data_IF_533677487785
#
_entry.id   IF_533677487785
#
_cell.length_a   1.000
_cell.length_b   1.000
_cell.length_c   1.000
_cell.angle_alpha   90.00
_cell.angle_beta   90.00
_cell.angle_gamma   90.00
#
_symmetry.space_group_name_H-M   'P 1'
#
loop_
_entity.id
_entity.type
_entity.pdbx_description
1 polymer ?
#
# COMPACT_ATOMS: atom_id res chain seq x y z
N UNK A 1 -22.24 -16.62 -17.01
CA UNK A 1 -21.56 -16.30 -17.80
C UNK A 1 -22.13 -15.38 -18.82
N UNK A 2 -20.98 -14.16 -19.24
CA UNK A 2 -20.89 -13.20 -20.33
C UNK A 2 -20.56 -14.55 -21.39
N UNK A 3 -21.28 -14.74 -22.21
CA UNK A 3 -20.98 -15.13 -24.02
C UNK A 3 -19.68 -14.78 -24.39
N UNK A 4 -18.70 -13.84 -24.21
CA UNK A 4 -18.11 -13.02 -24.84
C UNK A 4 -16.67 -14.27 -23.88
N UNK A 5 -16.78 -14.99 -22.92
CA UNK A 5 -15.60 -15.23 -22.08
C UNK A 5 -15.45 -16.53 -22.16
N UNK A 6 -16.75 -17.52 -23.28
CA UNK A 6 -17.26 -18.83 -23.44
C UNK A 6 -16.16 -19.57 -23.75
N UNK A 7 -15.03 -19.03 -24.74
CA UNK A 7 -14.27 -19.69 -24.72
C UNK A 7 -13.14 -20.08 -23.99
N UNK A 8 -12.86 -19.37 -23.76
CA UNK A 8 -11.71 -19.47 -22.41
C UNK A 8 -12.35 -20.25 -21.27
N UNK A 9 -13.04 -20.70 -21.09
CA UNK A 9 -14.14 -20.94 -19.38
C UNK A 9 -14.24 -22.38 -20.04
N UNK A 10 -14.03 -22.64 -21.41
CA UNK A 10 -14.75 -23.77 -21.97
C UNK A 10 -13.34 -24.26 -22.47
N UNK A 11 -12.06 -23.61 -23.13
CA UNK A 11 -10.72 -23.86 -22.83
C UNK A 11 -10.46 -24.21 -21.71
N UNK A 12 -10.61 -23.99 -20.70
CA UNK A 12 -10.17 -24.67 -19.32
C UNK A 12 -10.96 -25.80 -18.65
N UNK A 13 -11.93 -26.05 -18.68
CA UNK A 13 -12.57 -26.88 -18.67
C UNK A 13 -12.65 -28.15 -19.09
N UNK A 14 -11.92 -28.04 -20.80
CA UNK A 14 -11.66 -29.46 -21.77
C UNK A 14 -9.95 -29.75 -20.82
N UNK A 15 -9.25 -28.67 -20.66
CA UNK A 15 -7.82 -29.02 -20.14
C UNK A 15 -7.99 -29.93 -18.51
N UNK A 16 -8.94 -29.16 -17.83
CA UNK A 16 -9.27 -29.57 -16.25
C UNK A 16 -9.75 -31.37 -16.49
N UNK A 17 -10.75 -31.35 -17.33
CA UNK A 17 -11.08 -32.62 -17.73
C UNK A 17 -10.21 -33.47 -18.60
N UNK A 18 -9.32 -33.15 -19.49
CA UNK A 18 -8.57 -33.91 -20.14
C UNK A 18 -7.27 -34.36 -19.58
N UNK A 19 -6.65 -33.38 -18.92
CA UNK A 19 -5.44 -33.59 -18.46
C UNK A 19 -5.23 -33.11 -17.45
N UNK A 20 -5.61 -32.58 -16.25
CA UNK A 20 -5.59 -32.75 -15.24
C UNK A 20 -5.39 -31.56 -14.53
N UNK A 21 -5.00 -31.31 -13.25
CA UNK A 21 -5.07 -30.02 -12.43
C UNK A 21 -4.30 -28.83 -12.80
N UNK A 22 -4.78 -27.61 -13.25
CA UNK A 22 -3.89 -26.38 -13.41
C UNK A 22 -3.17 -26.45 -12.25
N UNK A 23 -2.13 -26.06 -13.02
CA UNK A 23 -0.43 -25.35 -12.14
C UNK A 23 0.27 -26.32 -11.86
N UNK A 24 -0.26 -27.85 -12.18
CA UNK A 24 0.59 -29.22 -11.69
C UNK A 24 0.65 -29.63 -13.14
N UNK A 25 -0.83 -30.72 -13.35
CA UNK A 25 -0.57 -31.24 -14.64
C UNK A 25 -0.71 -30.53 -16.37
N UNK A 26 -0.57 -29.37 -16.19
CA UNK A 26 -0.56 -28.10 -16.93
C UNK A 26 -0.49 -27.10 -16.82
N UNK A 27 0.03 -25.65 -17.49
CA UNK A 27 0.38 -24.75 -17.58
C UNK A 27 -0.36 -23.91 -18.30
N UNK A 28 -0.83 -22.60 -18.60
CA UNK A 28 -1.20 -22.07 -19.92
C UNK A 28 0.36 -21.34 -20.10
N UNK A 29 -0.10 -21.29 -21.61
CA UNK A 29 1.30 -20.80 -22.61
C UNK A 29 0.82 -19.43 -22.47
N UNK A 30 2.20 -18.31 -22.77
CA UNK A 30 1.79 -16.84 -22.26
C UNK A 30 1.15 -16.18 -23.22
N UNK A 31 1.35 -16.37 -24.83
CA UNK A 31 1.18 -16.40 -25.70
C UNK A 31 -0.37 -16.68 -26.23
N UNK A 32 -0.19 -17.77 -25.24
CA UNK A 32 -1.88 -18.33 -25.54
C UNK A 32 -3.09 -17.31 -25.02
N UNK A 33 -2.63 -17.56 -23.69
CA UNK A 33 -3.32 -16.02 -22.61
C UNK A 33 -3.93 -14.69 -23.44
N UNK A 34 -2.78 -14.08 -24.27
CA UNK A 34 -2.70 -12.80 -24.45
C UNK A 34 -3.86 -12.78 -26.19
N UNK A 35 -3.67 -13.88 -26.38
CA UNK A 35 -4.52 -14.46 -27.75
C UNK A 35 -6.27 -14.40 -27.08
N UNK A 36 -6.05 -15.27 -26.08
CA UNK A 36 -8.04 -15.48 -25.49
C UNK A 36 -7.94 -13.84 -25.08
N UNK A 37 -7.49 -13.44 -24.14
CA UNK A 37 -7.27 -11.95 -23.75
C UNK A 37 -7.95 -11.07 -24.34
N UNK A 38 -6.93 -10.90 -25.83
CA UNK A 38 -7.49 -9.85 -27.03
C UNK A 38 -8.59 -10.22 -27.70
N UNK A 39 -8.86 -11.71 -27.97
CA UNK A 39 -10.30 -11.89 -28.39
C UNK A 39 -11.89 -11.47 -27.74
N UNK A 40 -11.13 -12.00 -26.34
CA UNK A 40 -12.43 -12.20 -25.38
C UNK A 40 -12.68 -10.28 -25.20
N UNK A 41 -11.70 -9.50 -25.24
CA UNK A 41 -11.74 -7.84 -25.25
C UNK A 41 -12.53 -7.02 -26.53
N UNK A 42 -12.16 -8.06 -27.50
CA UNK A 42 -12.76 -7.34 -29.05
C UNK A 42 -14.31 -7.65 -29.12
N UNK A 43 -14.75 -9.01 -28.32
CA UNK A 43 -16.39 -9.11 -28.57
C UNK A 43 -16.87 -8.47 -27.58
N UNK A 44 -16.38 -8.45 -26.28
CA UNK A 44 -17.41 -7.36 -25.27
C UNK A 44 -16.82 -6.29 -25.54
N UNK A 45 -15.91 -5.28 -26.45
CA UNK A 45 -16.36 -4.25 -26.82
C UNK A 45 -17.34 -3.98 -28.16
N UNK A 46 -17.87 -4.96 -28.73
CA UNK A 46 -18.98 -5.10 -29.67
C UNK A 46 -20.13 -4.52 -29.08
N UNK A 47 -20.57 -5.22 -27.72
CA UNK A 47 -21.32 -4.82 -27.00
C UNK A 47 -21.90 -3.90 -25.91
N UNK A 48 -20.28 -3.33 -25.40
CA UNK A 48 -20.06 -2.40 -23.87
C UNK A 48 -18.47 -2.00 -24.45
N UNK A 49 -18.27 -0.64 -23.72
CA UNK A 49 -17.06 0.15 -23.22
C UNK A 49 -16.74 -0.61 -22.16
N UNK A 50 -14.86 -0.74 -22.24
CA UNK A 50 -14.51 -1.44 -21.20
C UNK A 50 -13.47 -0.35 -20.62
N UNK A 51 -13.06 -0.61 -19.37
CA UNK A 51 -11.72 0.32 -18.55
C UNK A 51 -11.11 -0.38 -17.71
N UNK A 52 -9.86 -0.76 -18.43
CA UNK A 52 -8.75 -1.65 -17.75
C UNK A 52 -8.02 -0.57 -16.82
N UNK A 53 -7.62 -1.14 -15.55
CA UNK A 53 -7.10 -0.50 -14.30
C UNK A 53 -5.91 -1.49 -14.16
N UNK A 54 -4.56 -1.24 -14.56
CA UNK A 54 -3.14 -1.92 -14.39
C UNK A 54 -2.51 -1.50 -13.48
N UNK A 55 -2.56 -1.76 -11.94
CA UNK A 55 -1.95 -1.08 -10.55
C UNK A 55 -0.56 -1.89 -10.50
N UNK A 56 0.15 -0.82 -9.61
CA UNK A 56 1.61 -1.18 -9.66
C UNK A 56 2.62 -2.06 -10.48
N UNK A 57 2.56 -1.54 -11.81
CA UNK A 57 2.92 -1.96 -13.21
C UNK A 57 4.27 -2.54 -12.81
N UNK A 58 5.07 -1.46 -12.04
CA UNK A 58 6.12 -1.45 -11.91
C UNK A 58 7.24 -2.52 -11.07
N UNK A 59 6.06 -3.22 -10.86
CA UNK A 59 5.96 -4.64 -9.35
C UNK A 59 6.33 -5.63 -10.39
N UNK A 60 6.13 -5.96 -11.72
CA UNK A 60 6.64 -6.90 -12.63
C UNK A 60 7.91 -6.80 -13.23
N UNK A 61 8.47 -5.93 -12.80
CA UNK A 61 10.30 -5.56 -13.22
C UNK A 61 10.11 -4.87 -14.57
N UNK A 62 10.92 -4.25 -15.06
CA UNK A 62 11.26 -3.49 -16.20
C UNK A 62 10.91 -3.80 -17.77
N UNK A 63 11.14 -5.22 -18.41
CA UNK A 63 11.12 -5.78 -19.20
C UNK A 63 9.51 -6.31 -19.39
N UNK A 64 9.15 -6.85 -18.44
CA UNK A 64 7.28 -7.10 -17.76
C UNK A 64 6.45 -6.29 -18.62
N UNK A 65 7.21 -5.04 -17.48
CA UNK A 65 5.90 -3.72 -17.77
C UNK A 65 5.91 -3.84 -18.93
N UNK A 66 7.29 -3.09 -20.09
CA UNK A 66 7.31 -2.97 -21.23
C UNK A 66 6.33 -3.75 -22.34
N UNK A 67 6.42 -5.22 -21.71
CA UNK A 67 5.82 -6.23 -22.64
C UNK A 67 4.52 -6.12 -22.42
N UNK A 68 3.63 -5.93 -21.89
CA UNK A 68 2.20 -5.43 -20.76
C UNK A 68 1.62 -4.67 -21.75
N UNK A 69 2.95 -3.21 -21.97
CA UNK A 69 2.50 -2.31 -22.07
C UNK A 69 2.41 -2.26 -23.86
N UNK A 70 3.14 -2.62 -24.42
CA UNK A 70 3.30 -3.54 -25.79
C UNK A 70 1.92 -4.14 -26.20
N UNK A 71 1.47 -4.72 -25.31
CA UNK A 71 0.47 -5.69 -25.61
C UNK A 71 -0.67 -4.83 -25.99
N UNK A 72 -1.22 -4.26 -24.70
CA UNK A 72 -2.30 -2.97 -24.52
C UNK A 72 -2.14 -2.05 -25.47
N UNK A 73 -0.77 -1.60 -25.88
CA UNK A 73 -0.98 -0.59 -27.84
C UNK A 73 -1.67 -1.47 -28.63
N UNK A 74 -1.09 -2.57 -29.33
CA UNK A 74 -1.73 -3.60 -30.26
C UNK A 74 -2.94 -3.84 -29.89
N UNK A 75 -3.56 -3.63 -28.98
CA UNK A 75 -5.12 -3.92 -28.60
C UNK A 75 -5.98 -2.66 -28.78
N UNK A 76 -4.96 -1.48 -28.83
CA UNK A 76 -5.70 -0.17 -29.14
C UNK A 76 -5.58 0.14 -30.79
N UNK A 77 -5.40 -0.50 -31.38
CA UNK A 77 -4.72 -0.13 -32.65
C UNK A 77 -5.97 -0.51 -33.65
N UNK A 78 -7.05 -1.48 -33.37
CA UNK A 78 -7.99 -1.83 -34.06
C UNK A 78 -9.29 -0.65 -34.26
N UNK A 79 -9.33 -0.79 -35.33
CA UNK A 79 -10.90 0.12 -36.13
C UNK A 79 -11.93 0.82 -34.67
N UNK A 80 -12.11 -0.28 -34.16
CA UNK A 80 -13.39 -0.62 -33.11
C UNK A 80 -13.44 -0.34 -32.04
N UNK A 81 -11.84 0.05 -31.75
CA UNK A 81 -11.49 0.15 -30.04
C UNK A 81 -11.13 1.33 -29.66
N UNK A 82 -10.72 2.33 -30.03
CA UNK A 82 -10.21 3.64 -30.27
C UNK A 82 -11.11 4.42 -28.91
N UNK A 83 -12.81 4.11 -29.35
CA UNK A 83 -13.91 5.14 -28.32
C UNK A 83 -14.04 4.17 -27.38
N UNK A 84 -14.10 2.54 -27.32
CA UNK A 84 -14.42 2.03 -26.52
C UNK A 84 -13.76 1.25 -25.18
N UNK A 85 -12.73 1.36 -25.66
CA UNK A 85 -11.31 0.73 -24.72
C UNK A 85 -10.61 1.80 -24.10
N UNK A 86 -10.57 2.23 -22.44
CA UNK A 86 -9.70 2.50 -22.10
C UNK A 86 -8.68 1.98 -21.29
N UNK A 87 -7.46 2.61 -20.67
CA UNK A 87 -6.43 1.85 -20.17
C UNK A 87 -5.90 2.78 -19.60
N UNK A 88 -5.59 2.26 -17.95
CA UNK A 88 -5.31 3.27 -17.12
C UNK A 88 -3.60 2.49 -16.61
N UNK A 89 -3.00 3.02 -16.52
CA UNK A 89 -1.37 2.41 -15.79
C UNK A 89 -1.36 2.98 -14.84
N UNK A 90 -0.96 2.48 -13.40
CA UNK A 90 0.02 3.20 -12.45
C UNK A 90 0.85 2.38 -12.14
N UNK A 91 2.14 3.11 -11.89
CA UNK A 91 3.20 3.08 -11.77
C UNK A 91 4.10 4.22 -10.55
N UNK A 92 5.03 3.60 -9.55
CA UNK A 92 6.03 4.54 -9.66
C UNK A 92 7.03 5.37 -10.52
N UNK A 93 7.66 6.48 -10.50
CA UNK A 93 8.64 7.16 -11.41
C UNK A 93 9.60 5.31 -12.30
N UNK A 94 9.10 5.27 -13.43
CA UNK A 94 9.64 4.17 -14.15
C UNK A 94 9.62 4.43 -15.42
N UNK A 95 11.41 3.82 -16.05
CA UNK A 95 11.83 4.39 -17.13
C UNK A 95 11.30 3.91 -18.51
N UNK A 96 9.67 3.81 -18.50
CA UNK A 96 9.07 3.20 -19.15
C UNK A 96 9.06 4.91 -20.24
N UNK A 97 10.07 4.30 -21.44
CA UNK A 97 10.47 5.02 -22.88
C UNK A 97 9.28 5.78 -23.16
N UNK A 98 8.99 6.65 -22.87
CA UNK A 98 7.37 7.58 -22.96
C UNK A 98 6.36 7.11 -23.81
N UNK A 99 5.00 6.40 -23.06
CA UNK A 99 4.21 6.81 -24.08
C UNK A 99 3.72 7.95 -25.16
N UNK A 100 4.13 7.37 -26.39
CA UNK A 100 3.64 8.18 -27.68
C UNK A 100 2.40 8.05 -27.94
N UNK A 101 1.28 9.06 -27.49
CA UNK A 101 0.00 9.24 -27.78
C UNK A 101 -0.69 8.72 -27.13
N UNK A 102 -0.62 9.00 -25.55
CA UNK A 102 -1.23 9.04 -24.03
C UNK A 102 -1.34 10.05 -23.31
N UNK A 103 -2.27 10.30 -22.04
CA UNK A 103 -2.39 11.37 -21.06
C UNK A 103 -0.98 10.56 -20.11
N UNK A 104 -0.32 11.17 -19.74
CA UNK A 104 0.77 11.19 -18.52
C UNK A 104 0.40 11.72 -17.44
N UNK A 105 0.05 11.67 -16.18
CA UNK A 105 -0.60 12.17 -15.01
C UNK A 105 0.73 11.78 -14.13
N UNK A 106 1.66 12.90 -13.47
CA UNK A 106 2.30 12.38 -12.39
C UNK A 106 1.28 13.52 -11.33
N UNK A 107 1.11 12.37 -10.13
CA UNK A 107 0.50 12.35 -9.49
C UNK A 107 0.86 13.62 -8.22
N UNK A 108 2.24 13.63 -8.22
CA UNK A 108 2.87 14.46 -7.44
C UNK A 108 2.98 16.04 -7.99
N UNK A 109 2.41 16.24 -8.98
CA UNK A 109 2.53 17.64 -9.42
C UNK A 109 0.74 17.91 -9.04
N UNK A 110 0.19 17.12 -9.22
CA UNK A 110 -1.32 17.53 -8.82
C UNK A 110 -1.72 17.37 -7.25
N UNK A 111 -0.77 16.94 -6.36
CA UNK A 111 -1.77 16.59 -4.63
C UNK A 111 -1.44 18.16 -4.35
N UNK A 112 -0.53 19.09 -4.60
CA UNK A 112 -0.23 20.01 -3.61
C UNK A 112 -1.62 20.83 -3.11
N UNK A 113 -2.43 20.99 -3.55
CA UNK A 113 -3.85 21.51 -2.89
C UNK A 113 -4.38 20.50 -2.28
N UNK A 114 -4.66 19.59 -2.32
CA UNK A 114 -5.30 18.50 -1.81
C UNK A 114 -4.02 18.17 -0.29
N UNK A 115 -2.97 18.07 -0.46
CA UNK A 115 -2.09 17.90 0.42
C UNK A 115 -2.40 19.28 2.21
N UNK A 116 -2.13 20.65 1.08
CA UNK A 116 -2.06 21.72 1.89
C UNK A 116 -3.70 21.65 3.21
N UNK A 117 -5.01 20.93 1.65
CA UNK A 117 -6.24 21.06 2.64
C UNK A 117 -6.12 20.08 4.12
N UNK A 118 -5.83 18.70 3.34
CA UNK A 118 -5.34 17.52 4.51
C UNK A 118 -5.18 17.80 5.67
N UNK A 119 -3.83 19.10 5.54
CA UNK A 119 -3.33 19.27 6.71
C UNK A 119 -3.58 20.63 7.62
N UNK A 120 -4.72 21.30 6.65
CA UNK A 120 -5.07 22.45 7.62
C UNK A 120 -6.28 21.77 8.06
N UNK A 121 -7.05 20.50 7.94
CA UNK A 121 -7.92 20.23 8.60
C UNK A 121 -7.15 19.47 9.72
N UNK A 122 -6.13 18.66 9.43
CA UNK A 122 -5.39 17.83 10.76
C UNK A 122 -4.49 18.91 12.05
N UNK A 123 -4.48 19.86 11.49
CA UNK A 123 -3.71 20.94 12.34
C UNK A 123 -4.27 22.14 12.98
N UNK A 124 -6.16 21.61 12.67
CA UNK A 124 -6.80 22.67 13.06
C UNK A 124 -6.58 23.21 14.93
N UNK A 125 -6.95 22.14 15.55
CA UNK A 125 -6.72 22.06 16.89
C UNK A 125 -5.47 22.23 17.45
N UNK A 126 -4.33 22.43 16.45
CA UNK A 126 -2.77 22.04 16.83
C UNK A 126 -2.59 24.05 17.46
N UNK A 127 -2.89 24.42 18.60
CA UNK A 127 -2.68 25.54 18.64
C UNK A 127 -1.05 26.36 19.64
N UNK A 128 -0.24 25.93 18.77
CA UNK A 128 0.92 26.22 19.07
C UNK A 128 1.51 27.26 18.75
N UNK A 129 1.84 28.87 19.67
CA UNK A 129 2.19 30.23 18.88
C UNK A 129 3.73 29.92 18.15
N UNK A 130 3.48 30.29 16.48
CA UNK A 130 4.87 30.12 15.71
C UNK A 130 4.72 29.13 14.41
N UNK A 131 3.90 28.22 14.74
CA UNK A 131 2.94 27.06 13.74
C UNK A 131 2.47 27.23 12.93
N UNK A 132 1.81 28.14 12.36
CA UNK A 132 0.73 28.62 11.92
C UNK A 132 0.78 28.69 10.30
N UNK A 133 2.26 28.85 9.90
CA UNK A 133 3.01 28.56 8.52
C UNK A 133 3.06 26.95 8.28
N UNK A 134 2.99 25.75 9.36
CA UNK A 134 3.51 24.74 9.12
C UNK A 134 2.67 23.98 8.32
N UNK A 135 0.99 24.09 7.68
CA UNK A 135 0.45 23.68 6.64
C UNK A 135 1.47 23.87 5.56
N UNK A 136 1.91 25.08 5.50
CA UNK A 136 2.31 25.67 3.92
C UNK A 136 3.33 24.95 3.72
N UNK A 137 4.67 24.97 4.83
CA UNK A 137 5.70 24.48 4.98
C UNK A 137 5.87 23.20 5.05
N UNK A 138 4.51 22.17 5.88
CA UNK A 138 5.01 20.84 5.12
C UNK A 138 4.59 20.38 3.50
N UNK A 139 3.27 21.15 3.22
CA UNK A 139 3.07 21.29 1.41
C UNK A 139 4.58 21.19 0.99
N UNK A 140 5.07 22.37 0.55
CA UNK A 140 6.06 22.35 0.29
C UNK A 140 7.14 21.21 -0.08
N UNK A 141 7.26 21.18 1.47
CA UNK A 141 8.64 20.36 2.03
C UNK A 141 7.94 18.28 1.48
N UNK A 142 6.80 18.13 1.27
CA UNK A 142 6.19 16.85 0.72
C UNK A 142 6.44 16.37 -0.74
N UNK A 143 6.75 18.06 -1.72
CA UNK A 143 7.27 17.19 -3.19
C UNK A 143 5.67 16.19 -3.53
N UNK A 144 4.52 16.72 -3.39
CA UNK A 144 3.64 16.22 -3.91
C UNK A 144 3.21 14.33 -3.19
N UNK A 145 4.23 13.79 -1.90
CA UNK A 145 3.82 12.65 -1.46
C UNK A 145 3.04 12.85 -0.27
N UNK A 146 1.58 12.52 -0.38
CA UNK A 146 0.77 12.21 0.67
C UNK A 146 1.17 11.76 1.76
N UNK A 147 1.74 10.49 1.66
CA UNK A 147 2.48 9.66 2.47
C UNK A 147 3.39 10.34 3.82
N UNK A 148 4.52 11.07 3.25
CA UNK A 148 5.27 12.14 3.63
C UNK A 148 4.57 12.94 4.51
N UNK A 149 3.16 13.71 3.88
CA UNK A 149 3.08 14.96 4.78
C UNK A 149 2.11 13.96 5.92
N UNK A 150 1.40 13.05 5.28
CA UNK A 150 1.05 12.62 7.13
C UNK A 150 1.71 11.70 7.83
N UNK A 151 2.70 11.30 7.54
CA UNK A 151 3.79 10.61 8.39
C UNK A 151 4.57 12.21 9.34
N UNK A 152 4.84 12.79 8.80
CA UNK A 152 5.58 13.89 9.49
C UNK A 152 4.12 14.93 9.98
N UNK A 153 2.97 14.91 10.25
CA UNK A 153 1.71 15.76 10.66
C UNK A 153 1.43 14.45 11.87
N UNK A 154 1.54 13.25 11.43
CA UNK A 154 1.20 11.69 12.82
C UNK A 154 2.21 12.24 13.79
N UNK A 155 3.92 12.52 13.53
CA UNK A 155 4.84 12.39 14.46
C UNK A 155 4.79 13.80 14.89
N UNK A 156 4.35 15.07 14.51
CA UNK A 156 4.30 16.46 15.05
C UNK A 156 3.29 15.87 16.30
N UNK A 157 1.76 15.37 15.95
CA UNK A 157 0.32 15.10 16.81
C UNK A 157 0.85 14.62 17.81
N UNK A 158 1.78 13.64 17.99
CA UNK A 158 2.60 12.57 18.75
C UNK A 158 2.82 13.47 19.51
N UNK A 159 3.86 14.09 19.52
CA UNK A 159 4.45 15.12 20.26
C UNK A 159 3.99 15.87 21.49
N UNK A 160 4.44 14.97 22.60
CA UNK A 160 3.90 16.00 23.93
C UNK A 160 4.49 17.31 24.06
N UNK A 161 4.11 18.29 23.33
CA UNK A 161 4.63 19.73 23.54
C UNK A 161 4.11 20.51 24.52
N UNK A 162 3.36 20.13 25.06
CA UNK A 162 2.39 20.80 26.33
C UNK A 162 3.79 21.66 27.51
N UNK A 163 4.72 20.97 27.72
CA UNK A 163 5.68 20.90 28.56
C UNK A 163 6.85 22.07 28.69
N UNK A 164 6.87 21.92 27.00
CA UNK A 164 8.14 22.99 26.30
C UNK A 164 7.69 23.50 25.20
N UNK A 165 6.18 24.97 25.28
CA UNK A 165 6.13 25.62 24.22
C UNK A 165 7.17 26.26 23.20
N UNK A 166 8.38 26.52 24.05
CA UNK A 166 9.75 27.49 23.35
C UNK A 166 10.56 26.54 22.20
N UNK A 167 10.29 25.28 22.49
CA UNK A 167 11.50 24.28 21.92
C UNK A 167 10.50 23.70 20.92
N UNK A 168 9.34 23.89 20.75
CA UNK A 168 8.10 23.31 19.80
C UNK A 168 8.46 23.24 18.44
N UNK A 169 8.88 24.59 18.20
CA UNK A 169 9.91 25.13 16.30
C UNK A 169 10.89 24.40 16.09
N UNK A 170 11.69 24.28 16.98
CA UNK A 170 12.95 23.65 16.81
C UNK A 170 13.14 21.87 16.58
N UNK A 171 12.28 21.57 17.35
CA UNK A 171 11.78 20.19 17.26
C UNK A 171 10.82 19.88 15.91
N UNK A 172 9.75 21.13 15.84
CA UNK A 172 8.86 20.30 14.65
C UNK A 172 9.69 20.34 13.44
N UNK A 173 10.91 21.45 13.29
CA UNK A 173 11.94 21.68 12.01
C UNK A 173 12.58 20.46 11.98
N UNK A 174 12.98 20.24 13.19
CA UNK A 174 13.88 18.64 13.24
C UNK A 174 13.16 17.34 12.56
N UNK A 175 12.44 17.70 12.98
CA UNK A 175 11.05 16.18 12.03
C UNK A 175 10.82 16.34 10.71
N UNK A 176 10.64 17.76 10.27
CA UNK A 176 10.69 17.71 9.00
C UNK A 176 11.73 17.81 8.21
N UNK A 177 12.89 17.89 8.21
CA UNK A 177 14.34 17.88 8.30
C UNK A 177 14.93 16.41 8.09
N UNK A 178 14.21 15.98 8.90
CA UNK A 178 15.07 14.64 9.03
C UNK A 178 14.52 13.28 8.60
N UNK A 179 13.33 14.04 7.85
CA UNK A 179 12.22 12.63 7.12
C UNK A 179 12.99 12.23 5.62
N UNK A 180 13.54 11.23 4.77
CA UNK A 180 13.88 11.85 3.65
C UNK A 180 12.49 12.04 3.00
N UNK A 181 12.79 13.03 1.49
CA UNK A 181 11.44 13.23 0.79
C UNK A 181 11.41 12.26 -0.23
N UNK A 182 12.44 11.17 -0.84
CA UNK A 182 12.30 10.34 -1.19
C UNK A 182 11.87 8.91 -0.22
N UNK A 183 10.61 8.64 -1.12
CA UNK A 183 9.91 7.14 -1.04
C UNK A 183 10.59 6.18 -0.60
N UNK A 184 11.49 5.91 -1.27
CA UNK A 184 12.22 4.41 -1.21
C UNK A 184 13.12 4.55 0.36
N UNK A 185 14.04 5.77 -0.02
CA UNK A 185 14.44 6.40 1.37
C UNK A 185 13.92 6.08 2.62
N UNK A 186 12.62 7.03 2.75
CA UNK A 186 12.11 7.19 3.67
C UNK A 186 11.87 5.98 4.58
N UNK A 187 11.14 4.62 3.41
CA UNK A 187 10.99 3.15 3.55
C UNK A 187 12.09 2.58 4.44
N UNK A 188 13.56 2.46 3.79
CA UNK A 188 14.60 1.89 3.70
C UNK A 188 15.01 2.82 5.12
N UNK A 189 14.89 3.70 6.00
CA UNK A 189 15.21 4.32 6.99
C UNK A 189 13.92 3.60 8.16
N UNK A 190 13.15 3.54 7.73
CA UNK A 190 11.95 3.16 8.67
C UNK A 190 12.12 1.88 9.01
N UNK A 191 12.38 1.15 8.26
CA UNK A 191 12.74 -0.90 7.92
C UNK A 191 14.01 -0.67 8.95
N UNK A 192 15.27 -0.36 8.77
CA UNK A 192 16.31 -0.32 8.76
C UNK A 192 15.74 0.32 10.57
N UNK A 193 15.79 1.29 10.88
CA UNK A 193 15.57 1.41 12.10
C UNK A 193 14.41 0.39 13.13
N UNK A 194 13.27 -0.06 11.94
CA UNK A 194 12.50 -1.65 12.52
C UNK A 194 13.43 -2.94 12.82
N UNK A 195 14.39 -3.04 12.14
CA UNK A 195 14.97 -4.03 12.51
C UNK A 195 15.91 -4.06 13.60
N UNK A 196 16.50 -2.49 14.13
CA UNK A 196 17.28 -2.30 15.34
C UNK A 196 16.02 -2.36 16.19
N UNK A 197 14.87 -2.31 16.42
CA UNK A 197 13.93 -2.51 17.46
C UNK A 197 13.24 -3.90 17.94
N UNK A 198 13.77 -4.41 18.19
CA UNK A 198 12.93 -6.34 18.32
C UNK A 198 11.54 -6.19 18.56
N UNK A 199 10.65 -5.23 18.82
CA UNK A 199 9.17 -5.38 19.14
C UNK A 199 8.66 -4.49 17.95
N UNK A 200 9.24 -4.10 17.22
CA UNK A 200 9.07 -3.16 15.61
C UNK A 200 8.96 -4.24 14.39
N UNK A 201 9.98 -4.92 14.58
CA UNK A 201 10.42 -6.34 13.78
C UNK A 201 9.43 -7.04 13.62
N UNK A 202 8.96 -7.51 15.36
CA UNK A 202 7.83 -8.42 15.44
C UNK A 202 6.32 -7.60 14.80
N UNK A 203 6.25 -6.84 15.05
CA UNK A 203 5.02 -6.14 14.77
C UNK A 203 5.06 -6.45 13.08
N UNK A 204 6.20 -5.79 12.40
CA UNK A 204 6.06 -5.70 10.88
C UNK A 204 5.70 -7.68 10.29
N UNK A 205 6.62 -8.54 11.03
CA UNK A 205 6.18 -9.81 10.70
C UNK A 205 5.00 -10.35 10.63
N UNK A 206 4.42 -10.19 11.88
CA UNK A 206 2.83 -10.56 12.44
C UNK A 206 1.80 -10.18 11.60
N UNK A 207 1.94 -8.61 11.18
CA UNK A 207 1.20 -8.39 9.49
C UNK A 207 1.64 -8.62 8.25
N UNK A 208 2.78 -8.95 8.01
CA UNK A 208 3.02 -9.44 6.48
C UNK A 208 2.80 -10.92 6.64
N UNK A 209 3.34 -11.86 7.53
CA UNK A 209 3.12 -13.01 7.35
C UNK A 209 1.74 -13.65 7.93
N UNK A 210 0.73 -12.92 8.16
CA UNK A 210 -0.38 -12.96 8.65
C UNK A 210 -1.28 -13.54 7.28
N UNK A 211 -1.94 -14.61 7.24
CA UNK A 211 -2.89 -14.74 5.87
C UNK A 211 -4.32 -14.15 5.63
N UNK A 212 -4.39 -13.59 6.76
CA UNK A 212 -5.86 -12.39 6.52
C UNK A 212 -4.93 -11.02 7.66
N UNK A 213 -5.91 -10.23 7.76
CA UNK A 213 -5.57 -8.64 8.57
C UNK A 213 -6.14 -9.01 9.75
N UNK A 214 -5.65 -9.07 10.63
CA UNK A 214 -5.36 -9.55 12.18
C UNK A 214 -5.75 -8.62 12.75
N UNK A 215 -7.07 -8.59 13.67
CA UNK A 215 -7.46 -7.87 14.56
C UNK A 215 -6.46 -7.31 15.46
N UNK A 216 -6.95 -6.28 16.44
CA UNK A 216 -6.26 -5.82 17.17
C UNK A 216 -5.89 -6.59 18.40
N UNK A 217 -6.57 -7.25 18.77
CA UNK A 217 -7.20 -8.24 20.08
C UNK A 217 -6.01 -9.15 19.91
N UNK A 218 -6.13 -9.73 18.12
CA UNK A 218 -5.23 -10.98 17.86
C UNK A 218 -3.75 -10.43 18.09
N UNK A 219 -3.64 -9.67 17.30
CA UNK A 219 -2.33 -8.68 17.37
C UNK A 219 -1.83 -8.25 18.90
N UNK A 220 -2.55 -7.95 19.93
CA UNK A 220 -2.00 -7.82 21.36
C UNK A 220 -1.74 -9.16 21.82
N UNK A 221 -2.23 -10.20 21.54
CA UNK A 221 -1.44 -11.49 21.93
C UNK A 221 -0.25 -12.13 21.42
N UNK A 222 -0.22 -11.31 19.74
CA UNK A 222 1.06 -12.05 18.97
C UNK A 222 2.13 -11.43 19.53
N UNK A 223 2.29 -10.05 19.87
CA UNK A 223 3.20 -9.28 20.91
C UNK A 223 3.53 -9.48 21.98
N UNK A 224 2.42 -10.13 22.13
CA UNK A 224 2.93 -10.20 24.27
C UNK A 224 3.61 -11.81 24.05
N UNK A 225 3.20 -12.63 23.35
CA UNK A 225 3.02 -14.51 23.84
C UNK A 225 4.77 -14.09 23.11
N UNK A 226 5.61 -15.23 23.59
CA UNK A 226 6.76 -15.53 23.25
C UNK A 226 7.59 -16.97 23.50
N UNK A 227 7.37 -17.87 22.36
CA UNK A 227 7.39 -18.82 22.22
C UNK A 227 9.13 -19.48 23.25
N UNK A 228 9.79 -18.45 23.47
CA UNK A 228 10.85 -18.57 24.21
C UNK A 228 10.52 -18.39 25.71
N UNK A 229 9.84 -17.70 26.21
CA UNK A 229 9.38 -17.42 27.79
C UNK A 229 8.78 -18.97 28.14
N UNK A 230 9.62 -18.62 29.57
CA UNK A 230 9.00 -19.15 30.77
C UNK A 230 7.69 -19.25 31.19
N UNK A 231 6.65 -18.66 30.60
CA UNK A 231 5.25 -18.36 31.02
C UNK A 231 4.54 -19.31 30.59
N UNK A 232 3.99 -20.21 31.49
CA UNK A 232 3.27 -22.08 31.43
C UNK A 232 1.54 -21.05 31.42
N UNK A 233 1.09 -19.77 31.52
CA UNK A 233 -0.21 -19.49 31.35
C UNK A 233 -1.10 -18.19 30.68
N UNK A 234 -2.15 -17.73 30.20
CA UNK A 234 -2.40 -16.64 29.74
C UNK A 234 -2.42 -15.49 30.72
N UNK A 235 -2.68 -15.61 31.98
CA UNK A 235 -2.91 -15.05 32.92
C UNK A 235 -1.16 -14.41 33.37
N UNK A 236 -0.23 -15.07 32.92
CA UNK A 236 0.81 -15.29 33.30
C UNK A 236 1.64 -13.42 32.65
N UNK A 237 1.01 -14.12 31.12
CA UNK A 237 1.26 -12.97 30.23
C UNK A 237 0.66 -11.83 30.67
N UNK A 238 -0.53 -11.77 30.73
CA UNK A 238 -1.61 -10.72 31.48
C UNK A 238 -0.97 -9.48 32.37
N UNK A 239 -0.19 -10.48 32.85
CA UNK A 239 0.70 -9.35 34.69
C UNK A 239 2.13 -8.69 33.72
N UNK A 240 2.34 -9.10 32.75
CA UNK A 240 3.23 -8.37 32.10
C UNK A 240 3.27 -6.99 32.06
N UNK A 241 4.12 -6.24 31.93
CA UNK A 241 3.85 -4.35 31.45
C UNK A 241 4.11 -4.32 30.10
N UNK A 242 3.76 -5.47 29.00
CA UNK A 242 3.83 -5.38 27.48
C UNK A 242 2.41 -5.51 27.15
N UNK A 243 1.78 -5.98 28.30
CA UNK A 243 -0.19 -6.62 27.69
C UNK A 243 -0.58 -5.47 28.53
N UNK A 244 -1.49 -4.64 28.14
CA UNK A 244 -2.45 -3.77 27.61
C UNK A 244 -3.90 -3.98 27.29
N UNK A 245 -5.59 -4.24 28.00
CA UNK A 245 -6.60 -4.61 27.62
C UNK A 245 -7.03 -2.72 26.64
N UNK A 246 -6.43 -1.77 27.51
CA UNK A 246 -6.46 -0.78 26.58
C UNK A 246 -6.75 -0.47 25.33
N UNK A 247 -7.43 -0.13 24.76
CA UNK A 247 -7.36 -0.34 22.87
C UNK A 247 -6.90 0.86 22.55
N UNK A 248 -6.82 2.05 23.09
CA UNK A 248 -5.93 3.38 22.42
C UNK A 248 -4.26 3.20 22.52
N UNK A 249 -4.04 2.89 23.66
CA UNK A 249 -2.65 2.83 23.82
C UNK A 249 -2.34 1.05 22.70
N UNK A 250 -2.78 0.17 22.81
CA UNK A 250 -2.21 -0.52 21.42
C UNK A 250 -2.52 -0.12 20.07
N UNK A 251 -3.37 0.33 20.22
CA UNK A 251 -3.30 1.46 18.86
C UNK A 251 -1.95 2.58 18.81
N UNK A 252 -1.63 3.61 19.55
CA UNK A 252 -0.41 4.23 19.87
C UNK A 252 0.85 3.38 19.70
N UNK A 253 0.75 1.85 20.19
CA UNK A 253 1.64 1.09 20.05
C UNK A 253 2.07 0.65 18.95
N UNK A 254 1.36 0.28 18.21
CA UNK A 254 0.87 -0.08 16.58
C UNK A 254 1.90 1.01 15.71
N UNK A 255 1.22 2.19 15.68
CA UNK A 255 1.56 3.54 15.39
C UNK A 255 3.05 3.70 15.78
N UNK A 256 3.40 3.79 16.69
CA UNK A 256 4.61 4.10 17.01
C UNK A 256 5.65 2.84 16.18
N UNK A 257 5.51 1.49 16.85
CA UNK A 257 6.68 0.78 16.61
C UNK A 257 6.73 0.15 15.17
N UNK A 258 5.26 0.97 14.27
CA UNK A 258 5.35 1.06 12.45
C UNK A 258 5.86 2.14 12.22
N UNK A 259 6.06 3.22 13.12
CA UNK A 259 6.84 4.43 12.49
C UNK A 259 5.55 5.50 11.59
N UNK A 260 3.81 4.64 11.66
CA UNK A 260 3.17 4.97 11.44
C UNK A 260 2.75 4.67 10.07
N UNK A 261 3.49 3.63 9.43
CA UNK A 261 3.30 3.04 8.37
C UNK A 261 2.02 1.83 8.24
N UNK A 262 1.73 1.41 9.79
CA UNK A 262 0.65 0.39 9.99
C UNK A 262 -0.61 1.30 10.87
N UNK A 263 -1.78 1.38 10.51
CA UNK A 263 -2.83 1.76 10.61
C UNK A 263 -3.33 1.41 11.45
N UNK A 264 -4.61 1.72 12.06
CA UNK A 264 -5.82 0.12 12.40
C UNK A 264 -7.18 1.38 12.26
N UNK A 265 -7.93 0.06 11.10
CA UNK A 265 -9.07 0.80 10.58
C UNK A 265 -10.48 -0.27 11.25
N UNK A 266 -11.49 1.29 11.68
CA UNK A 266 -12.64 0.64 12.15
C UNK A 266 -13.77 -0.08 11.07
N UNK A 267 -13.53 -1.27 11.14
CA UNK A 267 -14.67 -2.09 10.73
C UNK A 267 -15.94 -2.88 11.19
N UNK A 268 -17.30 -1.89 11.25
CA UNK A 268 -18.15 -2.26 11.99
C UNK A 268 -18.20 -2.95 13.53
N UNK A 269 -17.59 -3.53 13.89
CA UNK A 269 -17.43 -4.26 14.57
C UNK A 269 -16.52 -4.51 15.06
N UNK A 270 -15.04 -5.04 14.10
CA UNK A 270 -14.12 -5.21 14.50
C UNK A 270 -13.08 -4.21 14.21
N UNK A 271 -11.60 -3.72 15.00
CA UNK A 271 -10.48 -3.26 14.50
C UNK A 271 -9.45 -3.70 14.19
N UNK A 272 -9.36 -3.84 13.03
CA UNK A 272 -8.50 -4.05 11.87
C UNK A 272 -7.01 -3.95 11.94
N UNK A 273 -6.10 -4.58 11.68
CA UNK A 273 -4.59 -3.82 11.24
C UNK A 273 -4.26 -3.65 10.23
N UNK A 274 -3.69 -3.05 9.92
CA UNK A 274 -3.18 -3.20 8.28
C UNK A 274 -2.34 -2.03 7.66
N UNK A 275 -1.08 -2.88 6.80
CA UNK A 275 -0.26 -1.42 6.30
C UNK A 275 -0.99 -0.30 5.08
N UNK A 276 -1.05 0.73 5.86
CA UNK A 276 -0.98 2.03 4.91
C UNK A 276 -0.76 1.89 3.06
N UNK A 277 -0.11 1.12 3.09
CA UNK A 277 0.58 0.53 1.65
C UNK A 277 0.61 -1.02 1.75
N UNK A 278 -0.57 -1.65 1.06
CA UNK A 278 -0.05 -3.02 1.26
C UNK A 278 0.51 -3.18 -0.38
N UNK A 279 1.09 -2.70 -1.47
CA UNK A 279 1.54 -3.15 -2.44
C UNK A 279 2.99 -3.61 -2.47
N UNK A 280 3.61 -3.33 -1.58
CA UNK A 280 5.14 -2.97 -0.95
C UNK A 280 5.33 -4.53 -0.40
N UNK A 281 4.58 -5.22 0.43
CA UNK A 281 4.59 -5.92 1.77
C UNK A 281 4.04 -7.50 1.12
N UNK A 282 3.30 -7.40 0.01
CA UNK A 282 2.52 -8.67 -0.95
C UNK A 282 3.42 -9.53 -1.23
N UNK A 283 5.25 -9.16 -1.48
CA UNK A 283 6.06 -9.34 -2.19
C UNK A 283 6.80 -10.60 -1.83
N UNK A 284 6.76 -11.13 -0.88
CA UNK A 284 7.81 -11.88 0.10
C UNK A 284 6.54 -13.43 0.75
N UNK A 285 5.10 -13.55 0.52
CA UNK A 285 4.63 -14.17 0.71
C UNK A 285 4.41 -15.53 -0.35
N UNK A 286 4.99 -15.63 -1.51
CA UNK A 286 4.67 -16.15 -2.84
C UNK A 286 6.06 -17.30 -2.81
N UNK A 287 6.57 -17.37 -1.85
CA UNK A 287 8.17 -18.69 -1.86
C UNK A 287 7.95 -19.32 -0.16
N UNK A 288 7.06 -19.94 0.00
CA UNK A 288 7.12 -20.85 1.05
C UNK A 288 6.41 -22.05 0.54
#
# INVERSE_FOLDING_TARGET
>A
MPDELTRLVTTFEQRQNGIGRPGVDWTWELDELRELFKRSILDILKSRPVWIFVDALDESGAENAKAVIRHFKDLLQGPSTRSKLQICFACRHYPVQSWEGGLEICTEHENKQDILTYLRARLSDFQIPGTLALPNLITERSDGLFIWARLVVDRILDLDLADDPNNAEEVINKIIDTLPRDLNTLYAEIVRDAETAPASLKLVQWISCARRPLSLDELRWAMVVDPNSSHTSLQAYKNTPDYSENNDFMERKVKTLSHGLVEVIHSSETRVVQFIHQCFWAKENQSI
#
